data_IF_566856167236
#
_entry.id   IF_566856167236
#
_cell.length_a   1.000
_cell.length_b   1.000
_cell.length_c   1.000
_cell.angle_alpha   90.00
_cell.angle_beta   90.00
_cell.angle_gamma   90.00
#
_symmetry.space_group_name_H-M   'P 1'
#
loop_
_entity.id
_entity.type
_entity.pdbx_description
1 polymer ?
#
# COMPACT_ATOMS: atom_id res chain seq x y z
N UNK A 1 19.69 -82.73 -46.57
CA UNK A 1 20.23 -83.53 -45.14
C UNK A 1 21.37 -82.45 -44.70
N UNK A 2 21.60 -81.97 -44.01
CA UNK A 2 21.45 -82.57 -42.47
C UNK A 2 20.73 -81.37 -41.70
N UNK A 3 20.12 -82.18 -40.06
CA UNK A 3 19.12 -81.83 -39.38
C UNK A 3 19.92 -80.84 -38.13
N UNK A 4 18.47 -80.88 -37.19
CA UNK A 4 18.53 -79.20 -37.06
C UNK A 4 18.97 -78.92 -35.53
N UNK A 5 18.24 -77.96 -34.84
CA UNK A 5 17.64 -77.39 -33.48
C UNK A 5 19.00 -76.66 -32.95
N UNK A 6 18.73 -75.79 -31.83
CA UNK A 6 17.73 -74.94 -30.85
C UNK A 6 17.72 -73.60 -30.47
N UNK A 7 16.91 -72.68 -30.52
CA UNK A 7 16.70 -72.05 -28.99
C UNK A 7 15.95 -71.42 -29.00
N UNK A 8 14.66 -71.26 -28.08
CA UNK A 8 14.20 -70.09 -27.64
C UNK A 8 13.66 -68.52 -28.39
N UNK A 9 12.14 -68.82 -28.45
CA UNK A 9 11.49 -67.60 -27.96
C UNK A 9 12.13 -66.61 -26.74
N UNK A 10 11.31 -65.92 -26.03
CA UNK A 10 10.47 -64.65 -26.87
C UNK A 10 10.56 -63.50 -25.98
N UNK A 11 11.02 -62.13 -26.17
CA UNK A 11 11.55 -60.88 -25.19
C UNK A 11 11.66 -59.87 -25.87
N UNK A 12 11.73 -59.79 -27.35
CA UNK A 12 11.82 -58.23 -27.43
C UNK A 12 10.86 -57.64 -28.27
N UNK A 13 9.39 -57.86 -28.45
CA UNK A 13 8.81 -57.02 -28.78
C UNK A 13 7.63 -56.18 -27.63
N UNK A 14 8.24 -56.96 -26.21
CA UNK A 14 7.57 -56.38 -25.15
C UNK A 14 8.54 -55.19 -24.86
N UNK A 15 9.55 -54.73 -24.89
CA UNK A 15 10.26 -53.98 -24.32
C UNK A 15 10.14 -52.57 -25.04
N UNK A 16 9.56 -52.18 -26.16
CA UNK A 16 9.26 -51.25 -27.01
C UNK A 16 8.06 -50.53 -26.69
N UNK A 17 6.67 -51.14 -26.00
CA UNK A 17 5.48 -51.17 -26.19
C UNK A 17 5.88 -50.11 -24.49
N UNK A 18 6.64 -49.80 -23.61
CA UNK A 18 6.55 -49.47 -21.94
C UNK A 18 7.34 -47.97 -22.30
N UNK A 19 7.46 -47.46 -23.53
CA UNK A 19 8.37 -45.74 -23.09
C UNK A 19 7.83 -44.82 -23.74
N UNK A 20 6.34 -45.18 -24.47
CA UNK A 20 5.10 -44.08 -24.75
C UNK A 20 4.78 -43.18 -23.72
N UNK A 21 4.76 -44.12 -22.70
CA UNK A 21 3.49 -43.62 -21.86
C UNK A 21 4.17 -41.95 -20.68
N UNK A 22 5.16 -41.59 -21.06
CA UNK A 22 5.43 -40.05 -20.03
C UNK A 22 5.41 -38.98 -20.87
N UNK A 23 4.65 -39.18 -21.79
CA UNK A 23 4.88 -37.11 -22.37
C UNK A 23 3.02 -36.61 -22.09
N UNK A 24 2.63 -36.55 -21.11
CA UNK A 24 1.33 -36.16 -20.75
C UNK A 24 1.88 -35.20 -19.29
N UNK A 25 2.36 -34.75 -19.31
CA UNK A 25 2.57 -33.54 -18.15
C UNK A 25 1.84 -31.92 -19.38
N UNK A 26 1.00 -31.80 -19.63
CA UNK A 26 0.50 -30.38 -20.35
C UNK A 26 0.77 -29.44 -18.68
N UNK A 27 1.56 -29.02 -18.32
CA UNK A 27 1.44 -27.98 -17.24
C UNK A 27 1.31 -26.56 -17.71
N UNK A 28 0.11 -26.60 -18.15
CA UNK A 28 -0.81 -25.37 -18.22
C UNK A 28 -1.06 -25.16 -16.41
N UNK A 29 0.06 -24.34 -16.36
CA UNK A 29 0.20 -23.95 -14.84
C UNK A 29 0.47 -22.26 -14.93
N UNK A 30 -0.15 -21.70 -15.74
CA UNK A 30 0.29 -20.25 -15.55
C UNK A 30 -1.05 -19.68 -15.58
N UNK A 31 -2.66 -20.18 -15.38
CA UNK A 31 -3.74 -19.41 -15.62
C UNK A 31 -4.30 -20.13 -14.81
N UNK A 32 -3.86 -19.90 -12.58
CA UNK A 32 -4.92 -19.98 -11.90
C UNK A 32 -4.21 -19.64 -10.65
N UNK A 33 -3.14 -18.98 -10.85
CA UNK A 33 -2.81 -17.48 -9.65
C UNK A 33 -3.98 -16.90 -9.90
N UNK A 34 -5.25 -17.26 -9.02
CA UNK A 34 -6.49 -16.33 -8.90
C UNK A 34 -6.03 -15.17 -9.48
N UNK A 35 -6.73 -14.35 -9.94
CA UNK A 35 -6.39 -12.87 -10.25
C UNK A 35 -6.88 -11.75 -8.79
N UNK A 36 -5.82 -11.88 -7.71
CA UNK A 36 -5.75 -10.85 -7.19
C UNK A 36 -5.68 -9.72 -7.60
N UNK A 37 -7.55 -8.90 -7.85
CA UNK A 37 -7.30 -7.99 -8.66
C UNK A 37 -6.53 -7.17 -8.18
N UNK A 38 -5.70 -6.59 -9.45
CA UNK A 38 -4.43 -5.54 -9.35
C UNK A 38 -4.92 -4.34 -8.41
N UNK A 39 -4.55 -3.96 -7.55
CA UNK A 39 -4.76 -2.55 -7.01
C UNK A 39 -4.66 -1.48 -7.94
N UNK A 40 -5.46 -0.51 -8.27
CA UNK A 40 -5.79 0.34 -9.48
C UNK A 40 -5.04 1.73 -8.54
N UNK A 41 -4.97 1.36 -7.46
CA UNK A 41 -3.60 2.76 -7.03
C UNK A 41 -2.89 2.26 -6.28
N UNK A 42 -1.64 3.38 -5.84
CA UNK A 42 -0.67 2.89 -4.66
C UNK A 42 -1.74 2.07 -3.07
N UNK A 43 -1.12 1.40 -2.86
CA UNK A 43 -1.51 0.09 -1.80
C UNK A 43 -0.77 1.00 -0.37
N UNK A 44 -1.72 1.82 0.11
CA UNK A 44 -1.08 2.71 1.22
C UNK A 44 -1.30 2.11 2.33
N UNK A 45 -2.28 1.20 2.49
CA UNK A 45 -2.52 0.59 3.56
C UNK A 45 -1.41 -0.30 3.52
N UNK A 46 -0.89 -1.36 2.90
CA UNK A 46 0.49 -2.34 2.70
C UNK A 46 1.73 -1.29 2.71
N UNK A 47 2.23 0.28 2.31
CA UNK A 47 2.62 0.86 2.68
C UNK A 47 2.88 1.51 3.82
N UNK A 48 1.93 1.87 5.10
CA UNK A 48 1.83 2.24 5.76
C UNK A 48 2.08 1.12 7.30
N UNK A 49 1.21 -0.37 7.00
CA UNK A 49 1.79 -1.27 7.43
C UNK A 49 3.24 -2.02 7.80
N UNK A 50 3.72 -1.94 6.70
CA UNK A 50 5.08 -2.06 6.21
C UNK A 50 6.58 -0.57 7.23
N UNK A 51 5.79 0.90 7.04
CA UNK A 51 6.39 1.76 7.86
C UNK A 51 6.20 1.74 9.45
N UNK A 52 4.91 0.90 9.59
CA UNK A 52 4.90 0.76 11.12
C UNK A 52 5.79 0.05 11.76
N UNK A 53 6.33 -0.71 11.22
CA UNK A 53 7.81 -1.63 11.23
C UNK A 53 8.15 -1.59 11.39
N UNK A 54 9.36 -0.92 10.09
CA UNK A 54 10.16 -0.19 9.82
C UNK A 54 10.73 0.98 11.00
N UNK A 55 9.28 1.83 11.69
CA UNK A 55 9.95 2.61 12.56
C UNK A 55 9.67 2.11 13.98
N UNK A 56 9.21 0.83 14.25
CA UNK A 56 9.54 0.41 15.12
C UNK A 56 10.91 -0.24 15.50
N UNK A 57 11.76 -0.35 14.21
CA UNK A 57 13.08 -0.64 14.40
C UNK A 57 14.10 0.19 14.29
N UNK A 58 13.66 1.44 14.16
CA UNK A 58 14.40 2.00 14.22
C UNK A 58 14.85 2.86 15.60
N UNK A 59 13.38 2.43 16.38
CA UNK A 59 13.68 3.05 18.29
C UNK A 59 13.75 4.33 18.29
N UNK A 60 13.55 4.96 19.16
CA UNK A 60 13.22 6.76 19.77
C UNK A 60 14.91 7.18 19.51
N UNK A 61 14.68 8.59 20.72
CA UNK A 61 13.42 9.08 21.14
C UNK A 61 12.81 9.75 19.84
N UNK A 62 12.16 9.72 20.11
CA UNK A 62 10.39 10.37 19.44
C UNK A 62 9.87 11.29 19.75
N UNK A 63 9.82 12.76 19.30
CA UNK A 63 8.97 13.81 19.77
C UNK A 63 7.92 14.10 19.67
N UNK A 64 7.02 13.99 20.15
CA UNK A 64 5.34 13.82 19.64
C UNK A 64 4.81 15.51 20.16
N UNK A 65 4.22 16.79 19.52
CA UNK A 65 4.20 17.63 19.63
C UNK A 65 2.33 17.81 19.49
N UNK A 66 1.71 18.39 20.20
CA UNK A 66 0.30 18.43 20.15
C UNK A 66 0.00 20.17 20.10
N UNK A 67 -0.80 20.56 18.89
CA UNK A 67 -0.86 21.99 19.46
C UNK A 67 -2.47 22.09 18.93
N UNK A 68 -3.27 22.75 20.09
CA UNK A 68 -4.37 22.76 20.02
C UNK A 68 -5.06 24.30 20.40
N UNK A 69 -5.67 25.08 19.08
CA UNK A 69 -6.54 26.79 19.61
C UNK A 69 -5.25 27.32 20.28
N UNK A 70 -3.58 27.29 19.85
CA UNK A 70 -2.57 27.81 20.39
C UNK A 70 -2.00 27.54 21.88
N UNK A 71 -2.25 26.31 22.14
CA UNK A 71 -2.19 25.41 23.34
C UNK A 71 -1.10 24.34 22.68
N UNK A 72 0.20 24.36 23.26
CA UNK A 72 1.61 23.27 22.96
C UNK A 72 1.49 22.38 24.23
N UNK A 73 1.68 20.89 23.88
CA UNK A 73 2.16 19.58 25.11
C UNK A 73 3.23 19.03 23.56
N UNK A 74 4.32 19.17 24.27
CA UNK A 74 5.28 18.35 23.88
C UNK A 74 5.50 16.95 24.93
N UNK A 75 5.70 15.83 24.25
CA UNK A 75 6.35 14.67 24.86
C UNK A 75 7.10 13.67 23.99
N UNK A 76 8.05 13.80 24.69
CA UNK A 76 9.31 12.52 24.58
C UNK A 76 8.77 11.28 24.51
N UNK A 77 9.29 10.28 23.63
CA UNK A 77 9.03 8.67 23.57
C UNK A 77 10.20 8.00 23.08
N UNK A 78 10.48 7.35 24.10
CA UNK A 78 11.72 6.08 23.69
C UNK A 78 11.06 4.83 22.52
N UNK A 79 9.83 4.67 22.79
CA UNK A 79 9.15 4.34 21.16
C UNK A 79 7.78 4.35 21.49
N UNK A 80 6.74 4.85 20.32
CA UNK A 80 5.67 4.97 20.11
C UNK A 80 4.94 3.86 19.56
N UNK A 81 3.77 3.15 19.75
CA UNK A 81 2.79 2.72 18.79
C UNK A 81 2.71 2.89 17.55
N UNK A 82 3.43 2.35 16.81
CA UNK A 82 3.35 2.79 15.43
C UNK A 82 2.68 2.56 14.56
N UNK A 83 1.84 1.61 14.59
CA UNK A 83 0.81 0.73 14.26
C UNK A 83 -0.30 1.38 14.46
N UNK A 84 -0.88 2.01 15.67
CA UNK A 84 -1.42 2.74 16.32
C UNK A 84 -1.52 4.35 15.47
N UNK A 85 -0.23 5.11 15.66
CA UNK A 85 -0.35 6.27 14.67
C UNK A 85 -0.46 6.04 13.36
N UNK A 86 -0.23 4.97 13.02
CA UNK A 86 0.19 5.41 11.41
C UNK A 86 -1.54 4.70 10.75
N UNK A 87 -2.47 4.55 11.65
CA UNK A 87 -3.75 4.00 11.35
C UNK A 87 -4.36 4.75 10.90
N UNK A 88 -4.51 6.06 11.27
CA UNK A 88 -5.23 7.21 10.62
C UNK A 88 -4.68 7.32 9.21
N UNK A 89 -3.71 7.40 8.40
CA UNK A 89 -2.69 7.36 6.75
C UNK A 89 -3.63 5.64 6.40
N UNK A 90 -3.16 4.90 6.87
CA UNK A 90 -4.08 3.25 6.74
C UNK A 90 -5.08 3.11 6.22
N UNK A 91 -6.05 3.89 6.96
CA UNK A 91 -7.70 4.01 6.81
C UNK A 91 -8.06 5.78 5.66
N UNK A 92 -7.12 5.93 5.10
CA UNK A 92 -7.22 6.71 3.56
C UNK A 92 -6.67 6.18 2.46
N UNK A 93 -6.65 4.78 2.57
CA UNK A 93 -6.36 4.01 1.29
C UNK A 93 -7.64 4.16 0.33
N UNK A 94 -7.43 4.23 -0.77
CA UNK A 94 -8.49 4.50 -1.78
C UNK A 94 -8.72 3.54 -2.70
N UNK A 95 -7.67 1.97 -2.83
CA UNK A 95 -8.46 1.06 -2.84
C UNK A 95 -9.64 0.13 -2.92
N UNK A 96 -10.63 0.97 -3.26
CA UNK A 96 -12.01 0.23 -3.25
C UNK A 96 -12.42 0.22 -4.40
N UNK A 97 -13.28 -1.01 -4.55
CA UNK A 97 -13.93 -1.16 -6.16
C UNK A 97 -14.32 -0.04 -6.87
N UNK A 98 -15.21 0.28 -6.04
CA UNK A 98 -16.01 1.06 -6.59
C UNK A 98 -15.67 2.58 -6.62
N UNK A 99 -14.34 2.71 -6.66
CA UNK A 99 -13.30 4.21 -6.58
C UNK A 99 -12.60 4.29 -7.55
N UNK A 100 -12.60 3.28 -8.41
CA UNK A 100 -11.58 2.68 -9.45
C UNK A 100 -11.57 3.96 -10.77
N UNK A 101 -12.51 4.55 -11.17
CA UNK A 101 -12.99 5.59 -11.94
C UNK A 101 -13.59 6.73 -11.09
N UNK A 102 -13.28 7.47 -10.44
CA UNK A 102 -13.96 8.48 -9.53
C UNK A 102 -12.20 9.08 -8.92
N UNK A 103 -10.91 8.30 -9.18
CA UNK A 103 -9.71 9.38 -9.64
C UNK A 103 -9.52 9.71 -10.77
N UNK A 104 -8.46 10.85 -10.71
CA UNK A 104 -7.60 11.03 -11.74
C UNK A 104 -6.51 10.71 -11.03
N UNK A 105 -5.25 10.09 -11.98
CA UNK A 105 -4.11 9.65 -11.93
C UNK A 105 -2.94 10.73 -12.57
N UNK A 106 -2.12 11.27 -11.91
CA UNK A 106 -0.73 12.06 -12.72
C UNK A 106 0.25 11.88 -12.05
N UNK A 107 0.98 11.76 -12.74
CA UNK A 107 2.44 11.09 -12.83
C UNK A 107 3.45 12.13 -13.24
N UNK A 108 4.65 12.15 -11.96
CA UNK A 108 5.56 13.32 -12.35
C UNK A 108 7.02 12.46 -12.40
N UNK A 109 7.73 12.25 -12.94
CA UNK A 109 8.82 12.00 -13.95
C UNK A 109 10.22 12.91 -13.24
N UNK A 110 11.17 12.56 -13.04
CA UNK A 110 12.84 13.35 -13.35
C UNK A 110 13.50 12.09 -13.72
N UNK A 111 13.68 12.99 -15.06
CA UNK A 111 14.50 12.04 -16.13
C UNK A 111 13.09 10.81 -16.62
N UNK A 112 14.29 9.62 -16.37
CA UNK A 112 13.77 8.31 -16.68
C UNK A 112 13.13 7.68 -15.34
N UNK A 113 12.99 8.18 -14.06
CA UNK A 113 12.46 8.12 -12.68
C UNK A 113 11.25 8.56 -12.15
N UNK A 114 10.31 7.88 -11.96
CA UNK A 114 9.02 7.88 -11.16
C UNK A 114 9.74 8.79 -9.89
N UNK A 115 9.04 10.33 -9.71
CA UNK A 115 8.96 11.09 -8.36
C UNK A 115 8.03 11.14 -7.61
N UNK A 116 6.73 10.86 -8.31
CA UNK A 116 5.44 11.86 -7.81
C UNK A 116 4.42 10.79 -8.06
N UNK A 117 3.46 9.95 -7.90
CA UNK A 117 1.99 9.83 -8.04
C UNK A 117 1.54 10.72 -7.45
N UNK A 118 -0.08 11.28 -8.27
CA UNK A 118 -0.95 11.83 -7.44
C UNK A 118 -2.28 11.53 -7.67
N UNK A 119 -2.93 11.11 -7.21
CA UNK A 119 -4.22 10.78 -6.98
C UNK A 119 -5.58 11.98 -6.97
N UNK A 120 -6.63 12.86 -7.60
CA UNK A 120 -7.36 13.79 -7.33
C UNK A 120 -8.40 12.89 -7.45
N UNK A 121 -9.44 13.29 -6.59
CA UNK A 121 -11.25 12.55 -6.43
C UNK A 121 -11.90 13.77 -7.32
N UNK A 122 -12.27 13.28 -8.22
CA UNK A 122 -13.21 13.99 -9.74
C UNK A 122 -14.66 13.79 -8.96
N UNK A 123 -15.40 12.85 -7.58
CA UNK A 123 -16.42 12.93 -7.14
C UNK A 123 -16.42 13.42 -5.79
N UNK A 124 -16.98 14.68 -5.90
CA UNK A 124 -17.73 15.69 -4.73
C UNK A 124 -18.26 14.82 -3.41
N UNK A 125 -18.35 13.29 -3.48
CA UNK A 125 -18.99 12.54 -2.23
C UNK A 125 -17.55 11.65 -1.55
N UNK A 126 -16.22 11.47 -2.18
CA UNK A 126 -15.26 10.96 -1.53
C UNK A 126 -14.57 11.87 -0.68
N UNK A 127 -14.19 11.04 0.34
CA UNK A 127 -13.44 11.73 1.31
C UNK A 127 -12.23 12.14 1.05
N UNK A 128 -11.50 10.77 0.57
CA UNK A 128 -10.30 11.56 0.22
C UNK A 128 -10.05 12.47 -0.87
N UNK A 129 -9.77 13.41 -0.77
CA UNK A 129 -9.97 14.51 -2.25
C UNK A 129 -8.60 13.89 -2.98
N UNK A 130 -7.39 14.05 -2.07
CA UNK A 130 -6.00 13.87 -2.89
C UNK A 130 -5.35 12.84 -2.16
N UNK A 131 -4.41 11.99 -2.92
CA UNK A 131 -3.39 11.15 -2.12
C UNK A 131 -2.21 11.57 -3.28
N UNK A 132 -0.83 11.73 -2.35
CA UNK A 132 0.30 11.87 -3.24
C UNK A 132 1.39 11.17 -2.63
N UNK A 133 1.92 10.36 -3.27
CA UNK A 133 3.35 9.62 -3.00
C UNK A 133 4.47 9.95 -3.75
N UNK A 134 5.25 10.69 -3.07
CA UNK A 134 6.62 11.01 -3.51
C UNK A 134 8.10 9.43 -3.57
N UNK A 135 8.40 9.62 -4.32
CA UNK A 135 9.21 8.72 -4.56
C UNK A 135 10.49 9.24 -4.49
N UNK A 136 11.45 8.33 -3.46
CA UNK A 136 13.03 8.75 -3.71
C UNK A 136 13.70 7.25 -3.66
N UNK A 137 14.69 7.39 -5.25
CA UNK A 137 15.58 7.01 -5.34
C UNK A 137 14.62 5.56 -5.90
N UNK A 138 13.45 5.50 -6.45
CA UNK A 138 12.47 4.50 -6.82
C UNK A 138 11.85 4.24 -5.52
N UNK A 139 11.88 4.41 -4.46
CA UNK A 139 11.13 4.13 -3.21
C UNK A 139 10.06 5.31 -2.52
N UNK A 140 9.08 4.69 -2.35
CA UNK A 140 7.83 5.60 -1.71
C UNK A 140 8.73 6.16 -0.38
N UNK A 141 9.02 7.34 -0.13
CA UNK A 141 9.27 8.48 0.99
C UNK A 141 8.47 9.27 1.48
N UNK A 142 7.39 9.60 0.70
CA UNK A 142 6.73 10.65 1.43
C UNK A 142 4.92 10.13 0.63
N UNK A 143 3.86 10.38 2.08
CA UNK A 143 2.95 10.63 1.71
C UNK A 143 1.82 11.52 2.22
N UNK A 144 1.19 12.24 1.21
CA UNK A 144 0.39 13.77 1.76
C UNK A 144 -0.73 13.27 0.94
N UNK A 145 -2.32 13.57 1.97
CA UNK A 145 -3.10 13.42 2.54
C UNK A 145 -3.96 14.08 2.26
N UNK A 146 -5.05 14.87 1.42
CA UNK A 146 -6.16 16.01 2.05
C UNK A 146 -7.78 14.84 1.79
N UNK A 147 -7.74 14.96 3.35
CA UNK A 147 -9.02 14.41 3.60
C UNK A 147 -10.27 15.79 3.53
N UNK A 148 -11.57 15.42 3.24
CA UNK A 148 -12.67 16.76 3.45
C UNK A 148 -14.10 15.95 4.05
N UNK A 149 -14.52 15.59 4.96
CA UNK A 149 -16.12 15.06 5.54
C UNK A 149 -16.74 16.33 5.13
N UNK A 150 -18.11 16.52 4.49
CA UNK A 150 -18.91 17.50 4.91
C UNK A 150 -20.14 17.07 4.37
N UNK A 151 -20.68 17.11 5.84
CA UNK A 151 -22.06 17.34 5.92
C UNK A 151 -22.55 18.79 6.20
N UNK A 152 -24.11 18.52 6.45
CA UNK A 152 -25.43 19.65 6.59
C UNK A 152 -24.55 20.24 7.84
N UNK A 153 -24.02 18.94 8.63
CA UNK A 153 -23.95 19.53 10.45
C UNK A 153 -22.04 19.81 10.20
N UNK A 154 -21.20 19.49 9.67
CA UNK A 154 -19.62 19.56 9.79
C UNK A 154 -19.12 19.49 8.94
N UNK A 155 -17.97 20.22 8.92
CA UNK A 155 -16.71 20.49 7.56
C UNK A 155 -16.07 20.29 8.33
N UNK A 156 -14.98 19.41 8.37
CA UNK A 156 -13.55 18.90 8.23
C UNK A 156 -12.92 18.47 7.02
N UNK A 157 -11.98 19.25 7.08
CA UNK A 157 -10.68 19.11 6.62
C UNK A 157 -9.30 18.42 7.50
N UNK A 158 -8.88 17.48 7.16
CA UNK A 158 -7.45 16.91 7.32
C UNK A 158 -6.28 17.40 6.61
N UNK A 159 -4.93 17.70 6.41
CA UNK A 159 -4.19 17.52 5.97
C UNK A 159 -3.08 16.56 6.95
N UNK A 160 -2.76 15.01 5.83
CA UNK A 160 -1.61 14.12 6.51
C UNK A 160 -0.76 14.33 5.91
N UNK A 161 0.35 14.08 6.43
CA UNK A 161 1.95 14.43 5.89
C UNK A 161 2.92 13.72 6.67
N UNK A 162 3.02 12.17 5.77
CA UNK A 162 4.06 11.56 6.19
C UNK A 162 5.61 11.14 5.92
N UNK A 163 6.35 11.00 6.45
CA UNK A 163 7.72 10.84 5.88
C UNK A 163 8.70 9.79 6.47
N UNK A 164 9.08 8.83 5.31
CA UNK A 164 9.52 7.45 5.67
C UNK A 164 10.64 7.74 6.74
N UNK A 165 10.71 6.69 7.47
CA UNK A 165 11.41 7.31 8.88
C UNK A 165 12.25 7.93 10.13
N UNK A 166 11.14 9.03 9.61
CA UNK A 166 11.29 10.42 9.95
C UNK A 166 9.72 10.76 10.84
N UNK A 167 8.82 10.24 10.47
CA UNK A 167 7.53 10.70 11.35
C UNK A 167 6.39 11.45 10.09
N UNK A 168 5.81 11.77 11.40
CA UNK A 168 4.37 12.56 10.41
C UNK A 168 4.00 14.01 11.10
N UNK A 169 2.96 14.62 10.12
CA UNK A 169 2.43 15.84 10.38
C UNK A 169 1.23 15.80 9.85
N UNK A 170 0.32 15.91 11.10
CA UNK A 170 -1.26 16.27 10.61
C UNK A 170 -1.90 17.65 11.56
N UNK A 171 -2.69 17.99 10.19
CA UNK A 171 -3.38 19.09 10.23
C UNK A 171 -5.15 19.21 10.66
N UNK A 172 -5.59 19.31 11.50
CA UNK A 172 -6.96 19.19 11.41
C UNK A 172 -7.88 20.49 11.80
N UNK A 173 -8.81 20.70 10.69
CA UNK A 173 -9.51 21.73 10.80
C UNK A 173 -10.96 21.57 10.44
N UNK A 174 -11.59 21.98 11.49
CA UNK A 174 -13.27 21.20 11.66
C UNK A 174 -14.09 23.08 12.34
N UNK A 175 -14.91 23.21 11.54
CA UNK A 175 -16.09 23.69 12.06
C UNK A 175 -17.21 23.13 11.85
N UNK A 176 -18.13 23.71 13.54
CA UNK A 176 -19.26 23.00 13.50
C UNK A 176 -20.13 24.60 13.39
N UNK A 177 -21.38 24.43 13.07
CA UNK A 177 -22.81 24.92 13.32
C UNK A 177 -22.32 25.73 14.71
N UNK A 178 -23.05 27.11 14.87
CA UNK A 178 -22.41 27.86 16.10
C UNK A 178 -21.34 27.82 16.80
N UNK A 179 -20.32 27.55 16.28
CA UNK A 179 -19.05 27.49 16.96
C UNK A 179 -18.21 28.10 16.00
N UNK A 180 -16.74 28.77 16.89
CA UNK A 180 -15.70 28.78 15.57
C UNK A 180 -15.14 27.91 15.48
N UNK A 181 -14.07 28.22 14.17
CA UNK A 181 -13.51 27.52 13.49
C UNK A 181 -11.91 26.73 14.31
N UNK A 182 -11.71 25.31 14.94
CA UNK A 182 -10.88 24.90 16.05
C UNK A 182 -10.26 24.25 14.87
N UNK A 183 -8.68 24.16 15.01
CA UNK A 183 -7.55 23.76 14.31
C UNK A 183 -6.74 23.30 15.46
N UNK A 184 -6.16 21.92 15.01
CA UNK A 184 -5.55 21.43 15.95
C UNK A 184 -3.90 20.39 15.24
N UNK A 185 -3.06 20.42 15.69
CA UNK A 185 -2.05 19.89 14.53
C UNK A 185 -1.16 18.82 15.78
N UNK A 186 -0.36 17.65 15.17
CA UNK A 186 0.28 16.67 15.82
C UNK A 186 1.15 16.89 14.95
N UNK A 187 2.46 16.94 15.54
CA UNK A 187 3.47 16.33 14.76
C UNK A 187 4.86 15.48 15.56
N UNK A 188 5.03 14.40 15.19
CA UNK A 188 5.97 13.24 15.98
C UNK A 188 7.03 13.41 14.70
N UNK A 189 8.10 13.43 15.16
CA UNK A 189 9.27 13.50 14.73
C UNK A 189 10.86 12.90 15.73
N UNK A 190 11.68 12.72 14.53
CA UNK A 190 13.02 11.85 15.30
C UNK A 190 13.63 12.70 15.90
N UNK A 191 13.53 12.86 17.29
CA UNK A 191 14.66 14.23 18.47
C UNK A 191 16.10 13.84 18.03
#
# INVERSE_FOLDING_TARGET
MPRPLPLSLPAFVLYLSCLVFFTACLSDEADRQGRMAEKPFFDLAAFMDAEATHMDSLGGPWQKRTLIDGKEEIHTFDSLPWKDELDIFRRCDINRPAWRERYVTDSIFAGQRLSTIRYAAIDSTLNIRQLEVRFVNGRPAKVSILKIIQSRIIRLQQQLNYQSGLGYHIINEQKLPFSEKTRWEITVCKF
#
